data_IF_412182173028
#
_entry.id   IF_412182173028
#
_cell.length_a   1.000
_cell.length_b   1.000
_cell.length_c   1.000
_cell.angle_alpha   90.00
_cell.angle_beta   90.00
_cell.angle_gamma   90.00
#
_symmetry.space_group_name_H-M   'P 1'
#
loop_
_entity.id
_entity.type
_entity.pdbx_description
1 polymer ?
#
# COMPACT_ATOMS: atom_id res chain seq x y z
N UNK A 1 -21.97 17.09 -32.28
CA UNK A 1 -22.13 17.38 -30.74
C UNK A 1 -21.60 15.87 -30.07
N UNK A 2 -20.95 16.27 -28.85
CA UNK A 2 -20.51 15.50 -27.92
C UNK A 2 -21.99 15.24 -27.04
N UNK A 3 -22.29 13.78 -26.95
CA UNK A 3 -23.69 13.84 -26.04
C UNK A 3 -25.06 13.54 -26.41
N UNK A 4 -25.20 13.56 -27.68
CA UNK A 4 -26.21 13.17 -28.59
C UNK A 4 -25.51 11.70 -29.87
N UNK A 5 -26.76 11.55 -29.88
CA UNK A 5 -26.93 10.40 -31.28
C UNK A 5 -27.10 10.92 -32.63
N UNK A 6 -26.32 10.82 -33.51
CA UNK A 6 -26.37 11.73 -34.64
C UNK A 6 -28.10 11.47 -35.40
N UNK A 7 -29.21 12.01 -35.17
CA UNK A 7 -29.86 11.67 -36.23
C UNK A 7 -29.77 12.43 -37.74
N UNK A 8 -30.41 11.84 -38.67
CA UNK A 8 -30.67 12.81 -40.00
C UNK A 8 -32.16 12.41 -40.62
N UNK A 9 -32.77 13.87 -40.88
CA UNK A 9 -34.04 13.10 -41.34
C UNK A 9 -34.41 12.60 -42.58
N UNK A 10 -35.50 12.25 -42.87
CA UNK A 10 -36.01 11.59 -43.99
C UNK A 10 -35.82 12.44 -45.27
N UNK A 11 -35.48 12.42 -46.42
CA UNK A 11 -35.68 12.75 -47.50
C UNK A 11 -36.93 13.55 -47.73
N UNK A 12 -37.14 14.94 -48.05
CA UNK A 12 -38.27 15.57 -48.53
C UNK A 12 -37.81 16.54 -49.34
N UNK A 13 -39.20 16.22 -50.59
CA UNK A 13 -38.70 16.99 -51.83
C UNK A 13 -39.97 18.62 -51.85
N UNK A 14 -39.33 19.60 -52.55
CA UNK A 14 -39.89 20.75 -52.69
C UNK A 14 -40.33 20.85 -53.75
N UNK A 15 -42.05 20.67 -54.36
CA UNK A 15 -42.02 21.28 -55.69
C UNK A 15 -42.14 22.77 -55.66
N UNK A 16 -42.19 23.21 -57.10
CA UNK A 16 -41.85 24.72 -57.43
C UNK A 16 -43.05 25.18 -57.26
N UNK A 17 -44.16 24.66 -57.25
CA UNK A 17 -45.68 25.26 -56.96
C UNK A 17 -45.87 25.67 -55.20
N UNK A 18 -45.08 25.13 -54.36
CA UNK A 18 -45.01 25.01 -52.84
C UNK A 18 -43.89 25.64 -52.36
N UNK A 19 -43.96 26.90 -52.02
CA UNK A 19 -43.22 27.93 -51.24
C UNK A 19 -43.02 27.63 -49.82
N UNK A 20 -43.25 26.33 -49.19
CA UNK A 20 -43.21 26.24 -48.01
C UNK A 20 -43.73 24.87 -47.45
N UNK A 21 -42.92 24.20 -46.97
CA UNK A 21 -42.57 22.38 -46.56
C UNK A 21 -42.63 22.17 -45.21
N UNK A 22 -43.23 21.63 -44.55
CA UNK A 22 -43.53 21.53 -43.13
C UNK A 22 -42.68 20.37 -42.82
N UNK A 23 -41.13 20.52 -42.41
CA UNK A 23 -40.68 19.43 -42.06
C UNK A 23 -40.94 19.29 -40.43
N UNK A 24 -41.20 17.93 -40.00
CA UNK A 24 -41.13 17.28 -38.91
C UNK A 24 -39.89 17.36 -37.94
N UNK A 25 -40.33 18.04 -36.36
CA UNK A 25 -39.35 18.36 -35.23
C UNK A 25 -38.56 17.20 -35.09
N UNK A 26 -36.68 17.52 -35.54
CA UNK A 26 -36.34 16.51 -34.99
C UNK A 26 -35.93 16.26 -33.52
N UNK A 27 -36.57 14.66 -32.93
CA UNK A 27 -35.96 14.67 -31.63
C UNK A 27 -34.48 14.03 -31.62
N UNK A 28 -33.81 14.31 -30.87
CA UNK A 28 -32.39 14.19 -30.68
C UNK A 28 -31.87 13.48 -29.19
N UNK A 29 -31.66 11.85 -29.11
CA UNK A 29 -31.39 10.98 -27.88
C UNK A 29 -30.32 11.23 -27.49
N UNK A 30 -30.44 12.14 -26.15
CA UNK A 30 -29.21 11.98 -24.97
C UNK A 30 -28.55 11.02 -25.19
N UNK A 31 -27.43 10.60 -25.48
CA UNK A 31 -26.58 9.50 -24.90
C UNK A 31 -25.76 9.68 -23.73
N UNK A 32 -26.33 9.14 -22.65
CA UNK A 32 -25.07 9.15 -21.15
C UNK A 32 -24.87 8.10 -21.36
N UNK A 33 -22.84 8.25 -21.12
CA UNK A 33 -22.11 7.12 -20.70
C UNK A 33 -21.58 7.37 -19.10
N UNK A 34 -21.92 6.05 -18.32
CA UNK A 34 -21.44 5.54 -17.10
C UNK A 34 -20.23 5.45 -17.28
N UNK A 35 -19.42 6.12 -16.42
CA UNK A 35 -18.15 6.05 -16.20
C UNK A 35 -17.61 5.29 -14.99
N UNK A 36 -16.52 4.36 -15.39
CA UNK A 36 -16.40 2.65 -14.49
C UNK A 36 -15.61 4.01 -13.21
N UNK A 37 -15.85 3.10 -11.63
CA UNK A 37 -15.00 3.57 -10.98
C UNK A 37 -13.43 3.32 -11.09
N UNK A 38 -12.85 4.03 -10.26
CA UNK A 38 -11.13 3.48 -10.61
C UNK A 38 -11.26 2.97 -8.98
N UNK A 39 -10.50 1.98 -8.59
CA UNK A 39 -9.74 2.04 -7.63
C UNK A 39 -8.47 1.98 -6.99
N UNK A 40 -8.23 2.68 -6.46
CA UNK A 40 -6.54 3.09 -5.52
C UNK A 40 -6.66 1.90 -4.74
N UNK A 41 -5.56 1.12 -5.15
CA UNK A 41 -5.24 0.14 -4.07
C UNK A 41 -3.87 0.41 -3.66
N UNK A 42 -2.94 1.63 -2.90
CA UNK A 42 -1.61 1.50 -1.99
C UNK A 42 -1.77 0.57 -1.03
N UNK A 43 -0.34 -0.10 -1.47
CA UNK A 43 0.38 -0.86 -0.50
C UNK A 43 0.89 -0.30 0.37
N UNK A 44 1.23 -0.33 1.73
CA UNK A 44 1.91 -0.16 2.99
C UNK A 44 3.82 -0.25 1.99
N UNK A 45 4.85 0.82 2.25
CA UNK A 45 5.95 0.30 1.75
C UNK A 45 6.25 -0.93 3.04
N UNK A 46 7.62 -1.51 2.69
CA UNK A 46 8.25 -2.10 3.58
C UNK A 46 9.24 -1.29 4.77
N UNK A 47 9.65 -0.44 4.62
CA UNK A 47 10.18 0.14 5.26
C UNK A 47 9.76 1.95 5.44
N UNK A 48 8.96 2.22 6.73
CA UNK A 48 8.91 3.32 6.70
C UNK A 48 9.86 4.31 7.88
N UNK A 49 10.19 5.48 7.31
CA UNK A 49 11.20 6.42 8.35
C UNK A 49 10.52 7.20 8.96
N UNK A 50 10.29 7.67 10.25
CA UNK A 50 9.80 8.60 11.19
C UNK A 50 10.80 9.16 11.22
N UNK A 51 10.90 10.36 12.01
CA UNK A 51 11.58 11.04 12.80
C UNK A 51 12.38 10.58 14.15
N UNK A 52 11.92 9.12 14.82
CA UNK A 52 12.12 8.45 15.80
C UNK A 52 11.77 7.23 15.96
N UNK A 53 11.60 7.01 15.27
CA UNK A 53 11.33 5.23 14.93
C UNK A 53 11.33 4.62 13.21
N UNK A 54 11.89 3.41 13.49
CA UNK A 54 11.98 2.88 11.68
C UNK A 54 10.80 1.74 11.91
N UNK A 55 10.17 2.03 10.68
CA UNK A 55 8.56 1.36 11.28
C UNK A 55 8.66 0.24 10.06
N UNK A 56 9.08 -1.21 10.17
CA UNK A 56 9.23 -2.32 8.79
C UNK A 56 7.72 -2.80 9.31
N UNK A 57 7.12 -3.16 7.70
CA UNK A 57 5.79 -3.41 7.51
C UNK A 57 6.14 -5.01 7.19
N UNK A 58 5.97 -5.94 7.63
CA UNK A 58 5.80 -6.98 7.38
C UNK A 58 4.87 -7.70 6.71
N UNK A 59 3.26 -7.33 7.19
CA UNK A 59 2.64 -8.06 6.73
C UNK A 59 2.66 -7.32 5.06
N UNK A 60 2.04 -8.59 4.13
CA UNK A 60 2.18 -8.49 3.00
C UNK A 60 3.09 -8.30 2.31
N UNK A 61 4.21 -8.40 2.61
CA UNK A 61 5.41 -8.39 1.83
C UNK A 61 6.13 -9.79 1.80
N UNK A 62 6.93 -9.70 0.24
CA UNK A 62 7.68 -11.17 0.15
C UNK A 62 8.51 -11.85 0.94
N UNK A 63 8.89 -10.32 1.93
CA UNK A 63 10.44 -10.83 3.16
C UNK A 63 9.63 -11.76 3.91
N UNK A 64 8.11 -11.78 3.75
CA UNK A 64 7.43 -11.90 5.06
C UNK A 64 7.08 -13.39 4.50
N UNK A 65 7.19 -14.04 3.50
CA UNK A 65 6.59 -15.24 3.10
C UNK A 65 7.99 -16.21 2.61
N UNK A 66 7.68 -16.94 3.63
CA UNK A 66 8.88 -18.39 4.09
C UNK A 66 10.06 -17.89 5.22
N UNK A 67 10.14 -16.59 5.56
CA UNK A 67 11.21 -16.12 6.29
C UNK A 67 10.53 -16.26 7.74
N UNK A 68 11.81 -16.06 8.64
CA UNK A 68 11.13 -15.47 10.18
C UNK A 68 11.73 -14.29 10.68
N UNK A 69 11.67 -13.97 11.52
CA UNK A 69 11.49 -12.75 12.14
C UNK A 69 13.21 -11.96 12.27
N UNK A 70 13.84 -13.18 12.34
CA UNK A 70 15.00 -12.53 12.63
C UNK A 70 15.40 -11.87 11.08
N UNK A 71 15.67 -13.05 9.77
CA UNK A 71 15.57 -12.36 8.26
C UNK A 71 15.29 -10.82 8.16
N UNK A 72 13.94 -10.77 8.85
CA UNK A 72 13.28 -9.32 8.66
C UNK A 72 13.90 -8.40 9.02
N UNK A 73 14.47 -8.43 10.57
CA UNK A 73 15.27 -7.72 11.27
C UNK A 73 16.83 -7.51 10.43
N UNK A 74 17.03 -8.41 9.69
CA UNK A 74 18.78 -8.14 9.37
C UNK A 74 18.18 -7.50 7.80
N UNK A 75 17.33 -7.35 7.08
CA UNK A 75 17.00 -6.79 6.07
C UNK A 75 16.48 -4.51 6.62
N UNK A 76 16.20 -5.16 7.85
CA UNK A 76 15.83 -3.59 8.56
C UNK A 76 17.05 -2.33 8.60
N UNK A 77 17.02 -1.13 8.01
CA UNK A 77 18.15 -0.23 8.45
C UNK A 77 19.00 -0.01 9.52
N UNK A 78 20.40 -0.03 9.89
CA UNK A 78 20.96 -0.13 10.59
C UNK A 78 20.61 -0.59 11.97
N UNK A 79 20.55 -1.90 11.72
CA UNK A 79 20.41 -3.23 12.41
C UNK A 79 21.81 -4.24 11.89
N UNK A 80 22.68 -5.01 12.63
CA UNK A 80 23.56 -5.64 12.67
C UNK A 80 23.04 -7.05 13.35
N UNK A 81 23.28 -7.93 12.63
CA UNK A 81 22.99 -9.23 13.60
C UNK A 81 24.04 -10.46 13.57
N UNK A 82 24.73 -10.08 14.73
CA UNK A 82 25.61 -11.15 14.73
C UNK A 82 25.05 -12.55 15.01
N UNK A 83 25.25 -13.58 14.01
CA UNK A 83 25.03 -14.90 14.68
C UNK A 83 25.96 -15.62 15.52
N UNK A 84 26.89 -15.52 15.32
CA UNK A 84 28.25 -16.04 15.68
C UNK A 84 28.38 -15.39 17.69
N UNK A 85 28.26 -14.46 17.66
CA UNK A 85 28.89 -13.18 18.59
C UNK A 85 27.47 -13.59 19.71
N UNK A 86 26.18 -13.83 19.08
CA UNK A 86 24.54 -13.29 19.79
C UNK A 86 24.57 -12.28 19.98
N UNK A 87 24.97 -11.29 18.97
CA UNK A 87 24.27 -9.88 19.22
C UNK A 87 23.85 -9.12 18.34
N UNK A 88 22.63 -8.27 18.82
CA UNK A 88 22.13 -7.52 17.50
C UNK A 88 22.64 -5.84 18.26
N UNK A 89 23.22 -5.05 17.24
CA UNK A 89 23.81 -3.29 17.43
C UNK A 89 22.76 -3.17 16.39
N UNK A 90 22.02 -1.81 16.96
CA UNK A 90 21.39 -0.90 16.36
C UNK A 90 21.79 0.40 16.24
N UNK A 91 22.30 0.84 15.53
CA UNK A 91 23.10 1.81 14.86
C UNK A 91 23.87 1.72 15.71
N UNK A 92 24.95 0.98 16.02
CA UNK A 92 26.02 0.91 16.91
C UNK A 92 25.67 0.53 18.18
N UNK A 93 24.64 1.13 18.77
CA UNK A 93 24.17 0.80 20.35
C UNK A 93 23.93 -0.52 20.52
N UNK A 94 24.65 -1.46 21.95
CA UNK A 94 24.10 -2.92 22.28
C UNK A 94 23.26 -2.61 23.01
N UNK A 95 22.86 -3.75 23.80
CA UNK A 95 22.12 -3.60 24.96
C UNK A 95 20.46 -3.27 24.54
N UNK A 96 19.97 -3.27 23.82
CA UNK A 96 18.52 -2.66 22.61
C UNK A 96 17.42 -3.37 24.06
N UNK A 97 16.87 -2.81 24.42
CA UNK A 97 15.44 -2.96 24.84
C UNK A 97 14.45 -3.57 23.73
N UNK A 98 14.17 -5.18 23.88
CA UNK A 98 13.23 -5.34 22.95
C UNK A 98 11.84 -5.62 24.05
N UNK A 99 10.67 -5.58 23.21
CA UNK A 99 9.43 -5.35 23.49
C UNK A 99 8.45 -6.08 22.61
N UNK A 100 7.61 -7.12 22.76
CA UNK A 100 6.64 -7.53 22.38
C UNK A 100 5.01 -7.03 22.56
N UNK A 101 3.99 -6.44 21.62
CA UNK A 101 2.94 -5.59 21.96
C UNK A 101 3.27 -4.60 23.26
N UNK A 102 3.90 -4.07 23.07
CA UNK A 102 4.14 -2.60 24.05
C UNK A 102 4.85 -3.05 25.41
N UNK A 103 5.31 -4.71 25.55
CA UNK A 103 5.65 -5.19 26.54
C UNK A 103 7.12 -5.65 26.86
N UNK A 104 7.62 -4.56 27.62
CA UNK A 104 9.15 -5.45 28.10
C UNK A 104 9.46 -6.80 28.07
N UNK A 105 10.60 -7.53 27.40
CA UNK A 105 10.75 -8.96 27.40
C UNK A 105 12.41 -8.58 27.95
N UNK A 106 12.37 -9.72 29.29
CA UNK A 106 13.57 -9.63 30.00
C UNK A 106 13.92 -10.77 29.40
N UNK A 107 14.80 -11.37 28.12
CA UNK A 107 15.51 -11.97 27.69
C UNK A 107 16.74 -11.64 27.34
N UNK A 108 17.60 -12.44 28.01
CA UNK A 108 19.27 -13.00 27.00
C UNK A 108 19.25 -12.51 25.66
N UNK A 109 19.96 -11.92 24.97
CA UNK A 109 20.63 -11.86 23.90
C UNK A 109 20.18 -13.15 23.29
N UNK A 110 20.92 -14.42 23.07
CA UNK A 110 20.47 -15.68 23.18
C UNK A 110 19.06 -16.38 22.66
N UNK A 111 18.21 -15.70 23.64
CA UNK A 111 17.04 -16.14 23.96
C UNK A 111 16.42 -15.15 22.94
N UNK A 112 16.85 -13.99 22.48
CA UNK A 112 15.78 -12.97 22.05
C UNK A 112 16.04 -13.51 20.25
N UNK A 113 17.27 -14.23 20.16
CA UNK A 113 17.83 -14.87 18.91
C UNK A 113 16.68 -15.84 18.34
N UNK A 114 16.59 -16.58 19.59
CA UNK A 114 16.05 -18.22 19.39
C UNK A 114 14.81 -17.76 19.59
N UNK A 115 13.93 -16.76 20.08
CA UNK A 115 12.83 -16.33 19.72
C UNK A 115 12.32 -15.66 18.09
N UNK A 116 13.24 -14.85 17.75
CA UNK A 116 12.98 -14.52 16.56
C UNK A 116 13.38 -15.23 15.32
N UNK A 117 14.02 -16.51 15.54
CA UNK A 117 14.18 -17.82 14.73
C UNK A 117 13.04 -18.44 14.48
N UNK A 118 12.23 -18.54 15.62
CA UNK A 118 11.35 -19.17 15.68
C UNK A 118 9.94 -18.79 15.34
N UNK A 119 10.31 -17.41 15.65
CA UNK A 119 8.77 -16.84 15.30
C UNK A 119 8.81 -16.41 13.54
N UNK A 120 7.75 -17.01 12.82
CA UNK A 120 7.93 -16.92 11.64
C UNK A 120 7.34 -15.55 11.17
N UNK A 121 7.67 -14.96 10.24
CA UNK A 121 7.71 -13.83 9.67
C UNK A 121 6.55 -13.20 9.17
N UNK A 122 5.18 -14.29 8.75
CA UNK A 122 3.67 -14.16 8.73
C UNK A 122 3.14 -13.79 10.25
N UNK A 123 3.59 -14.06 11.05
CA UNK A 123 2.15 -13.58 12.05
C UNK A 123 2.97 -12.66 12.81
N UNK A 124 4.13 -11.62 12.15
CA UNK A 124 4.57 -10.18 12.36
C UNK A 124 3.88 -9.07 11.30
N UNK A 125 3.04 -8.04 12.28
CA UNK A 125 2.22 -7.31 11.52
C UNK A 125 3.71 -6.18 11.26
N UNK A 126 4.40 -5.91 12.31
CA UNK A 126 5.17 -4.49 12.29
C UNK A 126 6.80 -4.51 13.36
N UNK A 127 7.57 -4.38 12.52
CA UNK A 127 8.62 -4.29 13.97
C UNK A 127 9.49 -2.68 13.50
N UNK A 128 8.87 -2.27 15.34
CA UNK A 128 9.29 -0.85 15.17
C UNK A 128 10.53 -0.46 16.19
N UNK A 129 11.62 0.04 15.36
CA UNK A 129 13.27 0.40 15.54
C UNK A 129 13.27 1.56 16.06
N UNK A 130 13.21 1.72 17.72
CA UNK A 130 12.93 2.93 17.78
C UNK A 130 14.40 3.37 18.60
N UNK A 131 15.00 4.74 18.09
CA UNK A 131 16.39 5.23 18.20
C UNK A 131 16.80 6.22 18.81
N UNK A 132 15.88 7.21 19.34
CA UNK A 132 15.48 7.96 20.12
C UNK A 132 13.78 7.72 20.85
N UNK A 133 14.20 6.98 21.99
CA UNK A 133 12.91 7.00 22.90
C UNK A 133 12.47 8.14 23.64
N UNK A 134 13.32 9.47 23.99
CA UNK A 134 12.91 10.49 24.75
C UNK A 134 11.70 11.20 24.38
N UNK A 135 10.27 11.05 23.01
CA UNK A 135 9.45 11.26 23.07
C UNK A 135 8.37 11.24 22.99
N UNK A 136 8.15 9.93 24.15
CA UNK A 136 6.78 9.46 24.11
C UNK A 136 6.48 10.52 25.90
#
# INVERSE_FOLDING_TARGET
MVGYERSVSKPFTIASDQLTTQVLPMVSRETSQTLGEVKVTAAKPFVEQLPYKTVINVENNIVASGGNALEVLERAPGVLVDNQSERIVLKGREGILMMIDDKPTYLSAQEVLNLLRNTPANSIETIELITNPSAR
#
